data_IF_548911277538
#
_entry.id   IF_548911277538
#
_cell.length_a   1.000
_cell.length_b   1.000
_cell.length_c   1.000
_cell.angle_alpha   90.00
_cell.angle_beta   90.00
_cell.angle_gamma   90.00
#
_symmetry.space_group_name_H-M   'P 1'
#
loop_
_entity.id
_entity.type
_entity.pdbx_description
1 polymer ?
#
# COMPACT_ATOMS: atom_id res chain seq x y z
N UNK A 1 23.67 -21.10 -15.48
CA UNK A 1 22.93 -20.15 -15.89
C UNK A 1 21.35 -20.59 -15.92
N UNK A 2 20.41 -20.07 -15.51
CA UNK A 2 18.82 -20.63 -15.21
C UNK A 2 18.44 -20.53 -16.68
N UNK A 3 17.60 -21.41 -16.64
CA UNK A 3 16.39 -21.32 -18.39
C UNK A 3 15.73 -20.37 -18.36
N UNK A 4 15.30 -19.64 -16.92
CA UNK A 4 14.74 -18.77 -17.52
C UNK A 4 15.03 -17.02 -17.89
N UNK A 5 16.23 -17.41 -17.83
CA UNK A 5 16.91 -16.61 -18.79
C UNK A 5 16.74 -16.09 -20.13
N UNK A 6 16.47 -17.16 -20.59
CA UNK A 6 15.78 -17.66 -22.57
C UNK A 6 14.60 -17.40 -22.44
N UNK A 7 13.95 -17.01 -21.25
CA UNK A 7 12.02 -16.90 -21.21
C UNK A 7 11.88 -15.45 -22.18
N UNK A 8 11.16 -14.92 -23.22
CA UNK A 8 10.94 -13.95 -23.82
C UNK A 8 9.52 -13.61 -23.54
N UNK A 9 9.10 -12.55 -23.84
CA UNK A 9 7.54 -12.16 -24.21
C UNK A 9 6.93 -13.40 -25.25
N UNK A 10 7.41 -13.71 -25.65
CA UNK A 10 6.76 -14.94 -27.12
C UNK A 10 6.87 -15.87 -25.85
N UNK A 11 7.02 -16.18 -25.38
CA UNK A 11 6.76 -17.42 -24.59
C UNK A 11 5.68 -17.57 -23.54
N UNK A 12 4.98 -16.10 -23.03
CA UNK A 12 4.26 -15.49 -22.28
C UNK A 12 2.93 -15.76 -23.23
N UNK A 13 1.62 -15.90 -21.90
CA UNK A 13 0.39 -15.55 -22.67
C UNK A 13 -0.87 -15.06 -21.51
N UNK A 14 -1.15 -14.47 -21.95
CA UNK A 14 -2.67 -13.79 -20.91
C UNK A 14 -2.11 -12.96 -20.13
N UNK A 15 -2.69 -13.28 -18.55
CA UNK A 15 -2.20 -12.67 -17.65
C UNK A 15 -0.70 -12.08 -17.52
N UNK A 16 0.19 -13.51 -17.86
CA UNK A 16 1.36 -13.05 -17.17
C UNK A 16 2.00 -12.42 -18.42
N UNK A 17 1.55 -12.78 -19.25
CA UNK A 17 2.10 -11.58 -20.84
C UNK A 17 1.86 -10.00 -20.04
N UNK A 18 0.64 -10.00 -20.21
CA UNK A 18 0.42 -8.35 -19.56
C UNK A 18 1.22 -8.16 -18.78
N UNK A 19 1.04 -8.62 -17.21
CA UNK A 19 1.84 -8.43 -16.13
C UNK A 19 3.84 -7.99 -17.08
N UNK A 20 4.54 -9.51 -17.81
CA UNK A 20 5.89 -8.95 -18.27
C UNK A 20 5.84 -7.73 -19.60
N UNK A 21 5.06 -7.06 -20.15
CA UNK A 21 4.69 -6.36 -20.84
C UNK A 21 4.95 -5.00 -20.14
N UNK A 22 4.34 -4.61 -18.81
CA UNK A 22 3.98 -3.79 -17.88
C UNK A 22 4.91 -3.19 -17.15
N UNK A 23 6.02 -4.33 -16.73
CA UNK A 23 7.02 -4.20 -15.86
C UNK A 23 8.51 -4.55 -16.56
N UNK A 24 8.43 -5.34 -17.90
CA UNK A 24 9.46 -5.64 -18.39
C UNK A 24 10.05 -7.05 -18.13
N UNK A 25 10.66 -7.54 -19.58
CA UNK A 25 10.72 -9.23 -18.89
C UNK A 25 12.06 -8.96 -17.80
N UNK A 26 12.67 -8.62 -17.85
CA UNK A 26 13.90 -8.65 -16.42
C UNK A 26 13.03 -8.90 -15.18
N UNK A 27 12.28 -7.47 -14.88
CA UNK A 27 11.48 -7.71 -13.77
C UNK A 27 10.54 -8.65 -13.54
N UNK A 28 9.91 -9.22 -14.67
CA UNK A 28 8.98 -10.23 -14.72
C UNK A 28 9.94 -11.60 -14.35
N UNK A 29 11.10 -11.80 -14.92
CA UNK A 29 11.91 -12.94 -14.44
C UNK A 29 12.16 -12.97 -12.86
N UNK A 30 12.87 -11.61 -12.40
CA UNK A 30 13.05 -11.36 -10.34
C UNK A 30 11.49 -11.79 -9.93
N UNK A 31 10.51 -11.20 -10.69
CA UNK A 31 9.20 -11.49 -9.67
C UNK A 31 8.70 -13.36 -9.69
N UNK A 32 9.55 -14.00 -11.25
CA UNK A 32 9.32 -15.53 -10.69
C UNK A 32 10.29 -15.78 -9.88
N UNK A 33 11.50 -15.29 -10.04
CA UNK A 33 12.35 -16.16 -9.16
C UNK A 33 12.07 -15.69 -7.46
N UNK A 34 11.41 -14.57 -7.46
CA UNK A 34 10.81 -14.56 -5.83
C UNK A 34 9.53 -15.15 -5.34
N UNK A 35 8.55 -15.00 -6.39
CA UNK A 35 7.33 -15.53 -6.08
C UNK A 35 6.80 -16.54 -6.77
N UNK A 36 7.21 -17.26 -7.76
CA UNK A 36 6.88 -18.01 -8.46
C UNK A 36 6.84 -19.57 -7.79
N UNK A 37 5.13 -19.68 -8.67
CA UNK A 37 4.35 -20.69 -7.68
C UNK A 37 3.50 -20.07 -6.46
N UNK A 38 3.82 -19.12 -5.60
CA UNK A 38 3.26 -18.27 -4.64
C UNK A 38 1.58 -17.82 -5.39
N UNK A 39 0.58 -17.81 -5.23
CA UNK A 39 -0.28 -16.55 -4.84
C UNK A 39 0.06 -15.53 -4.19
N UNK A 40 -0.01 -14.50 -4.84
CA UNK A 40 0.19 -13.07 -4.78
C UNK A 40 -0.80 -11.96 -4.24
N UNK A 41 -1.06 -11.19 -3.47
CA UNK A 41 -2.72 -10.06 -3.66
C UNK A 41 -1.81 -8.60 -4.21
N UNK A 42 -1.97 -8.16 -5.58
CA UNK A 42 -1.55 -7.06 -5.77
C UNK A 42 -2.63 -6.07 -4.47
N UNK A 43 -2.19 -5.17 -3.73
CA UNK A 43 -3.10 -3.88 -3.65
C UNK A 43 -4.06 -3.24 -4.55
N UNK A 44 -4.83 -2.92 -4.04
CA UNK A 44 -5.50 -1.48 -4.80
C UNK A 44 -4.66 -0.46 -4.19
N UNK A 45 -4.56 0.39 -5.60
CA UNK A 45 -3.83 1.76 -5.60
C UNK A 45 -4.79 2.68 -4.63
N UNK A 46 -6.22 2.57 -3.86
CA UNK A 46 -7.05 3.28 -3.43
C UNK A 46 -7.02 2.93 -2.13
N UNK A 47 -6.37 1.73 -1.89
CA UNK A 47 -5.67 0.62 -0.63
C UNK A 47 -4.65 1.55 0.24
N UNK A 48 -3.63 1.91 -0.83
CA UNK A 48 -2.54 2.02 -0.72
C UNK A 48 -1.74 3.84 -1.01
N UNK A 49 -3.17 4.77 -1.39
CA UNK A 49 -2.85 6.10 -1.00
C UNK A 49 -3.97 6.23 0.10
N UNK A 50 -4.99 5.49 0.69
CA UNK A 50 -5.72 6.22 1.67
C UNK A 50 -4.64 5.56 3.28
N UNK A 51 -3.74 4.72 3.38
CA UNK A 51 -3.18 4.34 4.27
C UNK A 51 -2.19 5.48 3.99
N UNK A 52 -1.58 6.04 2.95
CA UNK A 52 -0.52 6.81 3.19
C UNK A 52 -0.93 8.07 3.80
N UNK A 53 -2.22 8.70 3.27
CA UNK A 53 -3.05 9.74 3.77
C UNK A 53 -3.22 9.45 5.22
N UNK A 54 -3.66 8.81 5.72
CA UNK A 54 -4.10 8.19 6.74
C UNK A 54 -3.07 8.43 7.77
N UNK A 55 -1.80 8.33 7.15
CA UNK A 55 -0.64 8.05 8.42
C UNK A 55 -0.19 9.70 8.43
N UNK A 56 -0.29 10.13 7.23
CA UNK A 56 0.62 11.65 7.47
C UNK A 56 -0.71 12.24 8.19
N UNK A 57 -2.09 11.96 8.25
CA UNK A 57 -3.18 12.55 9.18
C UNK A 57 -2.67 12.19 10.43
N UNK A 58 -2.14 11.42 11.09
CA UNK A 58 -1.91 10.93 12.26
C UNK A 58 -0.50 11.30 12.45
N UNK A 59 0.40 11.85 11.95
CA UNK A 59 1.65 12.37 11.76
C UNK A 59 1.16 13.96 12.20
N UNK A 60 0.52 14.69 11.44
CA UNK A 60 0.00 16.13 11.85
C UNK A 60 -0.99 16.27 12.79
N UNK A 61 -1.74 15.20 13.68
CA UNK A 61 -2.56 15.36 14.46
C UNK A 61 -1.91 15.76 15.87
N UNK A 62 -2.26 16.56 16.34
CA UNK A 62 -1.51 17.08 17.51
C UNK A 62 -2.89 17.59 18.68
N UNK A 63 -3.76 16.55 18.57
CA UNK A 63 -5.17 16.47 20.06
C UNK A 63 -5.92 17.54 19.57
N UNK A 64 -5.60 18.40 18.83
CA UNK A 64 -6.83 19.96 18.79
C UNK A 64 -7.09 19.91 17.43
N UNK A 65 -6.75 19.52 16.44
CA UNK A 65 -6.61 20.41 15.10
C UNK A 65 -7.45 18.81 14.13
N UNK A 66 -8.49 18.47 14.59
CA UNK A 66 -9.52 17.60 13.69
C UNK A 66 -10.06 18.26 12.82
N UNK A 67 -10.26 19.46 13.36
CA UNK A 67 -11.03 20.83 12.07
C UNK A 67 -9.90 21.07 10.92
N UNK A 68 -9.00 21.04 11.03
CA UNK A 68 -8.18 21.79 10.50
C UNK A 68 -7.73 20.94 9.42
N UNK A 69 -7.57 19.38 9.73
CA UNK A 69 -6.91 18.21 9.27
C UNK A 69 -8.03 18.14 8.10
N UNK A 70 -9.28 18.01 8.23
CA UNK A 70 -10.90 17.41 7.93
C UNK A 70 -10.70 18.84 6.87
N UNK A 71 -10.10 20.03 6.70
CA UNK A 71 -10.55 21.21 5.79
C UNK A 71 -9.21 20.56 5.01
N UNK A 72 -8.35 20.06 4.99
CA UNK A 72 -6.91 20.12 4.41
C UNK A 72 -7.20 18.98 3.84
N UNK A 73 -7.64 17.90 4.03
CA UNK A 73 -7.46 16.54 3.33
C UNK A 73 -9.17 16.89 2.82
N UNK A 74 -10.04 17.38 3.02
CA UNK A 74 -11.33 17.53 2.72
C UNK A 74 -12.15 16.38 2.91
N UNK A 75 -12.32 15.79 4.21
CA UNK A 75 -12.48 14.58 5.05
C UNK A 75 -13.91 15.03 5.79
N UNK A 76 -14.68 14.12 6.62
CA UNK A 76 -15.52 14.57 7.52
C UNK A 76 -14.56 14.57 8.98
N UNK A 77 -14.72 15.22 9.69
CA UNK A 77 -14.86 15.85 11.50
C UNK A 77 -14.61 13.92 12.30
N UNK A 78 -15.38 13.06 11.64
CA UNK A 78 -15.92 12.08 12.18
C UNK A 78 -15.10 11.22 11.59
N UNK A 79 -14.60 11.40 10.27
CA UNK A 79 -13.68 10.67 9.36
C UNK A 79 -12.39 10.74 9.99
N UNK A 80 -11.90 12.23 10.59
CA UNK A 80 -10.34 12.28 11.04
C UNK A 80 -10.51 11.92 12.77
N UNK A 81 -11.66 11.78 13.32
CA UNK A 81 -11.40 11.12 14.41
C UNK A 81 -11.51 10.11 14.28
N UNK A 82 -11.99 9.07 13.41
CA UNK A 82 -11.56 7.76 13.29
C UNK A 82 -10.27 7.04 13.02
N UNK A 83 -9.64 8.02 12.33
CA UNK A 83 -8.51 7.96 11.76
C UNK A 83 -7.24 7.63 12.58
N UNK A 84 -7.59 8.68 13.75
CA UNK A 84 -6.59 9.42 14.89
C UNK A 84 -7.13 8.41 16.25
N UNK A 85 -8.06 7.85 16.27
CA UNK A 85 -8.19 7.19 17.22
C UNK A 85 -7.43 5.80 18.13
N UNK A 86 -6.94 5.50 16.65
CA UNK A 86 -5.87 4.46 17.06
C UNK A 86 -4.59 4.85 17.68
N UNK A 87 -4.32 6.88 17.92
CA UNK A 87 -3.39 6.77 18.72
C UNK A 87 -3.93 6.99 19.53
N UNK A 88 -5.12 7.83 20.40
CA UNK A 88 -5.66 7.80 21.17
C UNK A 88 -5.32 7.02 21.80
N UNK A 89 -5.30 5.39 21.67
CA UNK A 89 -5.59 4.35 21.99
C UNK A 89 -4.68 4.01 22.73
N UNK A 90 -3.57 3.96 22.27
CA UNK A 90 -1.97 3.99 22.01
C UNK A 90 -1.52 4.40 23.13
N UNK A 91 -1.88 5.99 23.22
CA UNK A 91 -1.28 6.92 24.53
C UNK A 91 -2.08 6.65 25.90
N UNK A 92 -3.19 5.94 25.76
CA UNK A 92 -4.23 5.80 26.74
C UNK A 92 -3.48 4.39 27.55
N UNK A 93 -3.31 3.38 26.57
CA UNK A 93 -2.49 2.33 26.84
C UNK A 93 -0.94 2.78 27.69
N UNK A 94 -0.38 3.67 27.16
CA UNK A 94 0.36 3.83 27.32
C UNK A 94 0.67 4.75 28.82
N UNK A 95 -0.40 5.51 28.95
CA UNK A 95 -0.79 5.75 29.88
C UNK A 95 -1.08 5.34 31.20
N UNK A 96 -1.21 3.88 31.21
CA UNK A 96 -1.45 2.66 32.63
C UNK A 96 -0.35 2.04 32.93
N UNK A 97 0.89 2.30 31.85
CA UNK A 97 2.34 1.83 32.82
C UNK A 97 2.85 2.72 33.41
#
# INVERSE_FOLDING_TARGET
MSFLETVTLDDLSGEQLEIAELIGIENYRNLVRHFGGNQIRILQEDTLVKEKRDNEIRKLYNGRNELELSQKYNLSDRTIRSIVASLKRIDGQIGFF
#
